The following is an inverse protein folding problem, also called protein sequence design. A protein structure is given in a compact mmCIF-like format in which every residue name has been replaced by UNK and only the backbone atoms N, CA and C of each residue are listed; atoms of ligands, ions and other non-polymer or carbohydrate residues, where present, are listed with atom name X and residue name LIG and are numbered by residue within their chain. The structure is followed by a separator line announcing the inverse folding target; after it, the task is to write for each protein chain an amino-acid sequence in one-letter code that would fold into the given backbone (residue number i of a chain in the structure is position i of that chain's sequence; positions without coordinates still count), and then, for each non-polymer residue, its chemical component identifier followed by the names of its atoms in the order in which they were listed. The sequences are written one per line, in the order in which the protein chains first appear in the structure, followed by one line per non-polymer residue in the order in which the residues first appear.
data_IF_462004838395
#
_entry.id   IF_462004838395
#
_cell.length_a   1.000
_cell.length_b   1.000
_cell.length_c   1.000
_cell.angle_alpha   90.00
_cell.angle_beta   90.00
_cell.angle_gamma   90.00
#
_symmetry.space_group_name_H-M   'P 1'
#
loop_
_entity.id
_entity.type
_entity.pdbx_description
1 polymer ?
#
# COMPACT_ATOMS: atom_id res chain seq x y z
N UNK A 1 -3.96 -18.45 -27.46
CA UNK A 1 -3.76 -17.18 -26.35
C UNK A 1 -3.85 -18.08 -25.01
N UNK A 2 -3.25 -19.22 -25.44
CA UNK A 2 -3.27 -20.37 -23.96
C UNK A 2 -1.91 -20.25 -23.26
N UNK A 3 -0.68 -20.10 -23.98
CA UNK A 3 0.68 -19.64 -23.26
C UNK A 3 0.65 -18.20 -23.13
N UNK A 4 -0.37 -17.63 -22.44
CA UNK A 4 -0.36 -16.01 -22.50
C UNK A 4 -0.80 -15.65 -21.05
N UNK A 5 -0.29 -14.37 -20.23
CA UNK A 5 -0.60 -13.77 -19.26
C UNK A 5 -1.76 -12.66 -19.54
N UNK A 6 -2.51 -12.12 -19.41
CA UNK A 6 -3.19 -11.13 -19.60
C UNK A 6 -3.31 -10.41 -18.37
N UNK A 7 -2.76 -9.13 -18.09
CA UNK A 7 -3.41 -8.58 -16.93
C UNK A 7 -3.67 -6.74 -17.44
N UNK A 8 -4.64 -6.85 -16.41
CA UNK A 8 -5.66 -5.87 -16.93
C UNK A 8 -5.18 -4.73 -15.26
N UNK A 9 -4.17 -3.40 -15.35
CA UNK A 9 -4.49 -3.22 -14.54
C UNK A 9 -3.97 -1.67 -14.56
N UNK A 10 -4.01 -0.64 -13.01
CA UNK A 10 -3.34 0.77 -13.55
C UNK A 10 -2.41 0.78 -13.10
N UNK A 11 -1.04 2.07 -12.86
CA UNK A 11 -0.03 2.38 -12.11
C UNK A 11 -0.49 3.20 -10.75
N UNK A 12 -1.91 3.84 -11.26
CA UNK A 12 -2.41 4.81 -9.62
C UNK A 12 -3.74 4.99 -10.05
N UNK A 13 -4.42 5.25 -9.26
CA UNK A 13 -6.15 5.97 -9.13
C UNK A 13 -6.00 7.03 -9.46
N UNK A 14 -7.11 7.39 -8.99
CA UNK A 14 -7.48 9.09 -9.49
C UNK A 14 -8.33 9.86 -8.31
N UNK A 15 -8.28 10.95 -7.84
CA UNK A 15 -9.45 12.00 -7.59
C UNK A 15 -10.08 12.45 -8.43
N UNK A 16 -11.60 12.51 -8.77
CA UNK A 16 -12.05 13.01 -9.49
C UNK A 16 -13.28 13.70 -8.60
N UNK A 17 -13.03 14.61 -7.51
CA UNK A 17 -13.92 15.56 -6.85
C UNK A 17 -13.74 14.96 -5.39
N UNK A 18 -13.32 13.68 -5.30
CA UNK A 18 -13.53 13.41 -3.57
C UNK A 18 -12.26 14.02 -2.99
N UNK A 19 -12.34 14.05 -1.77
CA UNK A 19 -11.39 15.30 -0.53
C UNK A 19 -11.82 15.87 -0.81
N UNK A 20 -12.00 16.63 -1.93
CA UNK A 20 -12.19 18.01 -2.57
C UNK A 20 -10.97 18.15 -3.68
N UNK A 21 -10.29 17.37 -3.79
CA UNK A 21 -9.19 16.99 -4.83
C UNK A 21 -9.54 16.52 -6.61
N UNK A 22 -8.44 16.96 -7.04
CA UNK A 22 -8.25 16.70 -8.74
C UNK A 22 -7.21 16.01 -8.71
N UNK A 23 -6.57 15.08 -8.31
CA UNK A 23 -4.97 14.85 -8.49
C UNK A 23 -4.65 12.66 -8.14
N UNK A 24 -3.71 12.82 -7.53
CA UNK A 24 -3.68 10.90 -7.64
C UNK A 24 -2.42 11.01 -6.93
N UNK A 25 -2.11 11.74 -5.42
CA UNK A 25 -0.79 11.67 -4.67
C UNK A 25 -0.79 11.18 -3.40
N UNK A 26 -1.99 11.86 -2.80
CA UNK A 26 -2.32 11.43 -1.36
C UNK A 26 -2.82 10.05 -1.15
N UNK A 27 -2.42 9.15 -0.51
CA UNK A 27 -2.75 7.78 0.35
C UNK A 27 -3.99 7.60 0.83
N UNK A 28 -5.05 8.31 0.18
CA UNK A 28 -6.26 7.66 -0.07
C UNK A 28 -6.61 6.73 -0.89
N UNK A 29 -7.78 5.75 -0.68
CA UNK A 29 -7.86 4.50 -1.42
C UNK A 29 -8.09 5.23 -2.76
N UNK A 30 -8.56 6.18 -3.45
CA UNK A 30 -9.07 6.15 -4.27
C UNK A 30 -7.75 7.06 -5.48
N UNK A 31 -6.54 6.75 -4.53
CA UNK A 31 -5.56 6.76 -5.58
C UNK A 31 -4.54 5.82 -5.38
N UNK A 32 -4.95 4.91 -4.33
CA UNK A 32 -3.94 3.71 -4.12
C UNK A 32 -4.76 1.99 -4.02
N UNK A 33 -6.30 2.35 -4.45
CA UNK A 33 -6.90 1.07 -5.31
C UNK A 33 -6.82 1.03 -6.13
N UNK A 34 -6.27 0.08 -7.36
CA UNK A 34 -6.20 -0.24 -8.46
C UNK A 34 -7.00 -1.22 -8.87
N UNK A 35 -7.47 -1.07 -10.16
CA UNK A 35 -7.87 -2.49 -10.71
C UNK A 35 -6.72 -3.53 -10.67
N UNK A 36 -6.73 -5.00 -10.59
CA UNK A 36 -6.08 -5.97 -10.93
C UNK A 36 -6.40 -6.80 -11.50
N UNK A 37 -6.40 -7.18 -12.35
CA UNK A 37 -7.28 -8.68 -13.52
C UNK A 37 -6.41 -9.01 -14.03
N UNK A 38 -6.23 -10.64 -13.72
CA UNK A 38 -5.24 -11.46 -14.15
C UNK A 38 -5.80 -12.53 -14.64
N UNK A 39 -5.76 -13.25 -16.29
CA UNK A 39 -5.98 -13.52 -17.02
C UNK A 39 -4.54 -14.81 -17.01
N UNK A 40 -4.66 -16.06 -16.22
CA UNK A 40 -3.41 -16.81 -16.40
C UNK A 40 -3.64 -17.67 -17.47
N UNK A 41 -2.27 -18.44 -18.04
CA UNK A 41 -2.10 -19.18 -19.48
C UNK A 41 -3.67 -20.75 -18.79
N UNK A 42 -2.99 -20.99 -19.75
CA UNK A 42 -3.68 -22.72 -19.85
C UNK A 42 -2.48 -23.46 -18.90
N UNK A 43 -3.54 -24.34 -18.04
CA UNK A 43 -2.88 -25.27 -17.33
C UNK A 43 -2.69 -24.45 -15.58
N UNK A 44 -3.05 -23.66 -15.23
CA UNK A 44 -3.82 -22.73 -13.77
C UNK A 44 -5.16 -22.56 -14.32
N UNK A 45 -5.68 -23.51 -13.27
CA UNK A 45 -7.24 -23.64 -12.60
C UNK A 45 -7.52 -23.13 -11.86
N UNK A 46 -7.41 -21.76 -11.03
CA UNK A 46 -7.69 -20.83 -10.46
C UNK A 46 -8.75 -19.67 -10.65
N UNK A 47 -10.02 -19.70 -10.42
CA UNK A 47 -10.70 -18.61 -10.60
C UNK A 47 -11.24 -17.85 -9.48
N UNK A 48 -11.66 -16.68 -9.69
CA UNK A 48 -12.43 -15.79 -8.10
C UNK A 48 -11.26 -14.79 -7.46
N UNK A 49 -11.72 -14.66 -6.53
CA UNK A 49 -11.34 -13.11 -6.00
C UNK A 49 -9.66 -13.41 -4.85
N UNK A 50 -8.71 -12.69 -4.97
CA UNK A 50 -7.53 -12.84 -4.40
C UNK A 50 -7.81 -11.46 -3.46
N UNK A 51 -7.89 -11.57 -1.84
CA UNK A 51 -7.97 -10.49 -0.62
C UNK A 51 -7.16 -9.92 -0.01
N UNK A 52 -5.91 -10.64 -0.23
CA UNK A 52 -4.21 -10.49 0.68
C UNK A 52 -3.70 -9.35 -0.49
N UNK A 53 -3.22 -8.28 0.53
CA UNK A 53 -2.98 -7.69 0.06
C UNK A 53 -1.29 -7.23 -0.81
N UNK A 54 -1.79 -7.01 -1.86
CA UNK A 54 -1.22 -6.70 -3.10
C UNK A 54 -0.49 -5.31 -3.57
N UNK A 55 0.54 -5.17 -3.94
CA UNK A 55 1.20 -4.10 -4.99
C UNK A 55 1.55 -3.86 -6.28
N UNK A 56 1.80 -3.01 -6.98
CA UNK A 56 2.23 -2.81 -8.36
C UNK A 56 3.82 -3.30 -8.66
N UNK A 57 4.99 -2.79 -6.95
CA UNK A 57 5.91 -3.47 -7.27
C UNK A 57 6.07 -5.01 -7.25
N UNK A 58 5.12 -5.90 -6.94
CA UNK A 58 4.51 -7.63 -7.41
C UNK A 58 4.41 -8.08 -8.57
N UNK A 59 4.52 -6.97 -9.42
CA UNK A 59 4.06 -7.28 -11.16
C UNK A 59 5.49 -7.99 -11.69
N UNK A 60 6.60 -6.93 -11.28
CA UNK A 60 8.12 -7.17 -12.19
C UNK A 60 8.59 -8.71 -11.32
N UNK A 61 8.52 -9.06 -9.96
CA UNK A 61 8.72 -10.16 -9.33
C UNK A 61 7.58 -11.55 -9.99
N UNK A 62 6.49 -11.35 -10.18
CA UNK A 62 5.63 -12.73 -10.55
C UNK A 62 6.01 -12.57 -12.50
N UNK A 63 6.32 -11.74 -12.91
CA UNK A 63 6.74 -12.05 -14.43
C UNK A 63 8.05 -13.02 -14.70
N UNK A 64 9.11 -12.54 -13.60
CA UNK A 64 9.97 -13.44 -13.30
C UNK A 64 9.90 -14.55 -13.21
N UNK A 65 9.52 -14.89 -12.34
CA UNK A 65 9.05 -16.21 -11.86
C UNK A 65 8.25 -17.10 -12.69
N UNK A 66 7.33 -16.28 -13.47
CA UNK A 66 6.67 -17.04 -14.27
C UNK A 66 7.44 -17.34 -15.75
N UNK A 67 8.04 -16.23 -16.26
CA UNK A 67 9.30 -16.66 -17.36
C UNK A 67 10.24 -17.55 -16.74
N UNK A 68 10.46 -17.96 -15.79
CA UNK A 68 11.30 -18.96 -15.35
C UNK A 68 12.96 -18.25 -14.90
N UNK A 69 12.59 -17.12 -14.82
CA UNK A 69 14.00 -16.18 -14.34
C UNK A 69 14.26 -16.10 -12.90
N UNK A 70 15.37 -15.99 -12.42
CA UNK A 70 15.96 -15.53 -10.53
C UNK A 70 14.84 -14.09 -11.24
N UNK A 71 14.40 -13.76 -9.87
CA UNK A 71 13.80 -12.77 -9.06
C UNK A 71 15.28 -12.26 -8.49
N UNK A 72 15.65 -10.94 -8.87
CA UNK A 72 16.62 -10.13 -7.64
C UNK A 72 16.22 -9.82 -6.56
N UNK A 73 17.24 -10.24 -5.72
CA UNK A 73 17.08 -10.51 -4.01
C UNK A 73 16.91 -8.48 -3.31
N UNK A 74 16.71 -8.08 -4.62
CA UNK A 74 17.28 -6.10 -4.03
C UNK A 74 15.52 -5.70 -4.66
N UNK A 75 14.52 -6.49 -4.92
CA UNK A 75 13.52 -6.42 -5.61
C UNK A 75 12.70 -5.97 -3.78
N UNK A 76 11.91 -5.14 -3.97
CA UNK A 76 10.79 -5.08 -2.38
C UNK A 76 9.71 -5.94 -2.83
N UNK A 77 9.24 -6.26 -4.17
CA UNK A 77 8.04 -7.12 -4.49
C UNK A 77 8.36 -8.41 -4.29
N UNK A 78 6.62 -8.95 -3.66
CA UNK A 78 6.72 -10.80 -3.49
C UNK A 78 6.20 -11.08 -4.94
N UNK A 79 6.45 -11.86 -5.50
CA UNK A 79 5.66 -13.08 -6.67
C UNK A 79 4.07 -13.16 -6.09
N UNK A 80 3.37 -12.58 -6.80
CA UNK A 80 2.08 -13.29 -6.89
C UNK A 80 1.55 -14.63 -6.81
N UNK A 81 2.55 -15.22 -7.79
CA UNK A 81 2.42 -16.42 -8.43
C UNK A 81 1.76 -17.53 -6.86
N UNK A 82 2.52 -17.73 -5.66
CA UNK A 82 1.70 -18.69 -4.92
C UNK A 82 -0.04 -18.59 -5.00
N UNK A 83 -0.17 -17.13 -4.38
CA UNK A 83 -2.09 -16.72 -4.72
C UNK A 83 -2.50 -16.74 -5.89
N UNK A 84 -2.14 -17.13 -7.19
CA UNK A 84 -2.64 -17.34 -8.70
C UNK A 84 -2.41 -18.67 -8.59
N UNK A 85 -1.76 -19.48 -8.00
CA UNK A 85 -1.82 -20.64 -7.98
C UNK A 85 -2.87 -21.25 -6.31
N UNK A 86 -3.55 -20.17 -6.05
CA UNK A 86 -4.64 -20.87 -4.99
C UNK A 86 -4.11 -20.83 -3.56
N UNK A 87 -2.54 -20.58 -3.09
CA UNK A 87 -1.70 -20.95 -2.13
C UNK A 87 -2.22 -19.79 -0.98
N UNK A 88 -2.19 -19.96 0.12
CA UNK A 88 -2.26 -18.74 0.85
C UNK A 88 -1.11 -18.74 2.07
N UNK A 89 -0.21 -17.90 1.83
CA UNK A 89 1.53 -18.47 2.09
C UNK A 89 1.12 -17.63 3.69
N UNK A 90 1.66 -18.13 4.87
CA UNK A 90 1.41 -17.54 6.50
C UNK A 90 1.83 -16.60 6.11
N UNK A 91 3.44 -16.42 5.69
CA UNK A 91 4.24 -14.88 5.88
C UNK A 91 3.68 -13.98 4.85
N UNK A 92 2.28 -14.28 4.29
CA UNK A 92 2.26 -13.37 3.35
C UNK A 92 2.10 -11.78 3.83
N UNK A 93 2.19 -10.33 3.35
CA UNK A 93 2.41 -9.38 3.53
C UNK A 93 0.96 -8.76 4.87
N UNK A 94 0.55 -8.17 5.44
CA UNK A 94 -0.65 -7.62 6.59
C UNK A 94 -0.48 -6.49 6.21
N UNK A 95 0.91 -5.32 5.80
CA UNK A 95 0.64 -3.99 5.74
C UNK A 95 1.13 -3.48 4.17
N UNK A 96 0.97 -2.59 3.95
CA UNK A 96 1.83 -1.55 2.94
C UNK A 96 1.99 -0.55 3.15
N UNK A 97 3.48 -0.23 2.90
CA UNK A 97 4.47 1.27 2.72
C UNK A 97 3.98 1.82 1.67
N UNK A 98 3.54 3.44 2.07
CA UNK A 98 3.80 3.92 0.96
C UNK A 98 4.34 6.06 1.52
N UNK A 99 4.92 5.93 1.07
CA UNK A 99 5.39 7.13 0.76
C UNK A 99 5.90 8.52 -0.48
N UNK A 100 5.66 9.68 -0.04
CA UNK A 100 5.18 10.42 -0.66
C UNK A 100 6.76 11.37 -0.64
N UNK A 101 7.57 12.13 -1.26
CA UNK A 101 8.99 12.57 -1.20
C UNK A 101 8.97 13.77 -1.49
N UNK A 102 7.89 14.04 -2.90
CA UNK A 102 8.32 15.17 -3.77
C UNK A 102 7.58 16.60 -3.14
N UNK A 103 7.80 17.16 -2.48
CA UNK A 103 7.63 18.91 -2.13
C UNK A 103 8.77 19.30 -1.98
N UNK A 104 8.62 21.05 -1.87
CA UNK A 104 7.59 21.97 -2.73
C UNK A 104 8.00 21.27 -4.38
N UNK A 105 7.00 21.20 -5.32
CA UNK A 105 6.91 20.76 -6.30
C UNK A 105 5.56 21.13 -7.45
N UNK A 106 5.78 20.89 -8.79
CA UNK A 106 4.67 21.37 -8.96
C UNK A 106 3.36 20.92 -9.00
N UNK A 107 2.84 20.00 -7.72
CA UNK A 107 1.46 19.20 -7.49
C UNK A 107 1.18 19.63 -5.94
N UNK A 108 2.07 20.87 -5.47
CA UNK A 108 2.11 20.73 -3.90
C UNK A 108 1.45 20.01 -3.07
N UNK A 109 0.98 18.92 -3.13
CA UNK A 109 1.17 17.88 -2.45
C UNK A 109 2.38 17.73 -1.36
N UNK A 110 2.16 18.10 0.11
CA UNK A 110 2.87 18.00 1.16
C UNK A 110 3.50 16.67 1.32
N UNK A 111 4.90 16.11 1.83
CA UNK A 111 5.31 14.95 1.85
C UNK A 111 4.44 13.99 2.98
N UNK A 112 4.41 12.76 2.60
CA UNK A 112 3.54 12.35 3.70
C UNK A 112 4.50 10.45 3.28
N UNK A 113 4.23 9.87 4.66
CA UNK A 113 3.96 8.56 4.26
C UNK A 113 2.78 7.87 5.46
N UNK A 114 2.92 6.36 5.50
CA UNK A 114 1.89 5.76 5.64
C UNK A 114 2.21 4.07 5.59
N UNK A 115 1.08 3.18 6.88
CA UNK A 115 1.11 2.22 6.91
C UNK A 115 -0.38 1.82 6.55
N UNK A 116 -0.95 1.11 5.55
CA UNK A 116 -2.25 0.43 4.79
C UNK A 116 -2.08 -0.70 5.29
N UNK A 117 -3.40 -1.65 6.43
CA UNK A 117 -3.60 -2.93 6.57
C UNK A 117 -4.82 -2.89 6.14
N UNK A 118 -5.38 -4.36 6.51
CA UNK A 118 -6.43 -4.67 5.89
C UNK A 118 -7.79 -4.27 6.53
N UNK A 119 -7.41 -3.29 7.55
CA UNK A 119 -8.96 -2.56 8.31
C UNK A 119 -8.31 -1.35 8.40
N UNK A 120 -7.28 -0.70 8.91
CA UNK A 120 -6.56 0.79 8.72
C UNK A 120 -5.76 1.35 8.69
N UNK A 121 -5.91 3.01 8.26
CA UNK A 121 -4.71 3.37 7.62
C UNK A 121 -4.25 4.29 8.15
N UNK A 122 -3.25 4.47 8.22
CA UNK A 122 -2.37 5.68 9.30
C UNK A 122 -1.25 6.44 8.44
N UNK A 123 -1.57 7.58 8.58
CA UNK A 123 -0.78 8.79 7.46
C UNK A 123 -0.41 9.85 8.03
N UNK A 124 1.27 10.02 8.05
CA UNK A 124 1.78 11.05 8.75
C UNK A 124 2.60 12.30 7.70
N UNK A 125 1.90 13.29 7.22
CA UNK A 125 2.03 14.74 6.90
C UNK A 125 3.41 15.12 7.65
N UNK A 126 4.46 14.64 7.39
CA UNK A 126 5.96 15.36 8.43
C UNK A 126 6.34 16.57 8.23
N UNK A 127 7.03 16.85 8.66
CA UNK A 127 7.78 18.25 8.39
C UNK A 127 6.80 20.00 8.37
N UNK A 128 6.49 20.04 6.94
CA UNK A 128 5.70 21.19 6.92
C UNK A 128 4.65 21.40 7.81
N UNK A 129 3.76 20.12 8.05
CA UNK A 129 2.46 19.86 8.94
C UNK A 129 2.29 19.43 9.84
N UNK A 130 3.33 18.31 10.18
CA UNK A 130 3.42 17.69 11.32
C UNK A 130 1.97 17.16 11.69
N UNK A 131 1.21 16.37 10.83
CA UNK A 131 -0.59 15.78 11.70
C UNK A 131 -0.30 14.50 11.09
N UNK A 132 -1.42 13.56 11.87
CA UNK A 132 -1.35 12.23 11.65
C UNK A 132 -2.81 11.88 11.04
N UNK A 133 -3.25 11.24 10.57
CA UNK A 133 -4.61 10.78 10.17
C UNK A 133 -5.02 9.65 10.40
N UNK A 134 -6.03 8.63 11.13
CA UNK A 134 -6.35 7.44 11.24
C UNK A 134 -7.40 7.43 10.79
N UNK A 135 -7.32 5.99 9.63
CA UNK A 135 -9.17 6.05 9.05
C UNK A 135 -9.12 4.40 9.89
N UNK A 136 -10.40 3.65 9.45
CA UNK A 136 -11.28 2.69 9.83
C UNK A 136 -11.93 2.12 8.80
N UNK A 137 -11.44 1.76 7.58
CA UNK A 137 -11.09 1.46 6.57
C UNK A 137 -12.37 0.33 6.21
N UNK A 138 -12.80 -0.41 7.19
CA UNK A 138 -14.21 -1.46 7.27
C UNK A 138 -15.09 -0.41 8.21
N UNK A 139 -15.13 0.65 8.53
CA UNK A 139 -16.14 1.73 9.09
C UNK A 139 -16.87 2.89 8.32
N UNK A 140 -15.45 3.50 7.64
CA UNK A 140 -15.14 4.49 6.70
C UNK A 140 -14.18 4.14 5.56
N UNK A 141 -15.09 3.05 4.76
CA UNK A 141 -14.38 3.18 3.51
C UNK A 141 -13.81 4.05 2.54
N UNK A 142 -14.61 5.71 2.96
CA UNK A 142 -14.55 6.83 2.14
C UNK A 142 -13.00 7.68 3.28
N UNK A 143 -13.17 7.32 3.84
CA UNK A 143 -12.00 8.00 4.80
C UNK A 143 -12.35 9.51 5.36
N UNK A 144 -13.27 9.80 5.41
CA UNK A 144 -13.73 11.31 5.83
C UNK A 144 -13.80 11.38 7.32
N UNK A 145 -13.37 10.54 7.67
CA UNK A 145 -13.25 10.72 9.18
C UNK A 145 -12.19 10.21 10.15
N UNK A 146 -11.14 11.39 10.23
CA UNK A 146 -10.27 11.47 10.89
C UNK A 146 -10.23 10.75 12.32
N UNK A 147 -9.58 9.80 12.81
CA UNK A 147 -9.98 9.08 14.38
C UNK A 147 -8.36 9.47 15.08
N UNK A 148 -7.80 9.97 14.40
CA UNK A 148 -6.55 10.38 15.10
C UNK A 148 -6.12 11.17 16.60
N UNK A 149 -6.12 10.86 17.80
CA UNK A 149 -6.40 11.61 18.50
C UNK A 149 -7.78 11.30 19.63
N UNK A 150 -8.33 10.22 19.27
CA UNK A 150 -9.58 9.96 19.59
C UNK A 150 -8.81 8.47 20.86
N UNK A 151 -8.86 8.80 22.06
CA UNK A 151 -9.06 7.88 23.06
C UNK A 151 -8.73 6.29 22.82
N UNK A 152 -10.34 6.06 22.20
CA UNK A 152 -10.63 4.39 21.97
C UNK A 152 -9.75 4.09 20.48
N UNK A 153 -8.99 4.86 20.11
CA UNK A 153 -7.70 4.28 19.24
C UNK A 153 -6.15 4.17 19.35
N UNK A 154 -6.07 4.72 20.38
CA UNK A 154 -4.57 5.29 21.22
C UNK A 154 -3.59 3.64 20.78
N UNK A 155 -4.52 2.97 21.27
CA UNK A 155 -3.91 1.36 21.09
C UNK A 155 -3.25 0.80 19.64
N UNK A 156 -4.37 1.17 18.87
CA UNK A 156 -4.31 1.13 17.53
C UNK A 156 -3.51 2.08 16.73
N UNK A 157 -3.35 3.06 16.88
CA UNK A 157 -2.01 3.71 16.71
C UNK A 157 -0.42 3.38 16.92
N UNK A 158 -1.00 3.11 18.12
CA UNK A 158 0.80 2.54 18.77
C UNK A 158 0.91 1.51 18.17
N UNK A 159 0.07 0.32 18.14
CA UNK A 159 0.29 -0.70 17.09
C UNK A 159 0.94 -0.41 15.68
N UNK A 160 0.27 0.64 14.97
CA UNK A 160 0.48 0.93 13.63
C UNK A 160 1.52 1.75 13.67
N UNK A 161 1.94 2.61 14.22
CA UNK A 161 3.13 3.65 14.62
C UNK A 161 4.58 2.39 13.94
N UNK A 162 4.24 1.00 15.05
CA UNK A 162 5.30 0.76 15.53
C UNK A 162 5.40 -0.59 14.35
N UNK A 163 4.26 -0.78 13.24
CA UNK A 163 4.70 -1.67 12.32
C UNK A 163 5.17 -0.54 11.01
N UNK A 164 4.38 0.68 11.51
CA UNK A 164 4.98 1.89 10.14
C UNK A 164 6.78 1.95 10.17
N UNK A 165 7.21 1.88 11.59
CA UNK A 165 8.98 1.92 11.42
C UNK A 165 9.38 0.70 11.03
N UNK A 166 8.44 -0.57 11.63
CA UNK A 166 9.47 -1.65 11.29
C UNK A 166 9.29 -1.55 9.32
N UNK A 167 8.37 -1.50 9.10
CA UNK A 167 8.30 -1.28 7.39
C UNK A 167 9.71 -0.71 7.08
N UNK A 168 9.93 0.91 7.23
CA UNK A 168 9.89 2.18 6.82
C UNK A 168 11.91 1.68 6.96
N UNK A 169 12.28 0.69 8.18
CA UNK A 169 13.48 -0.31 8.42
C UNK A 169 14.09 -1.08 7.09
N UNK A 170 13.12 -2.10 7.11
CA UNK A 170 12.89 -2.96 6.16
C UNK A 170 12.78 -2.94 4.77
N UNK A 171 12.04 -1.18 4.30
CA UNK A 171 12.70 -1.07 3.32
C UNK A 171 13.55 0.25 3.32
N UNK A 172 14.40 0.16 3.99
CA UNK A 172 15.51 1.62 4.38
C UNK A 172 15.28 2.70 3.85
N UNK A 173 14.03 3.42 4.39
CA UNK A 173 13.76 4.64 4.15
C UNK A 173 14.48 5.87 4.64
N UNK A 174 15.37 7.10 3.96
CA UNK A 174 16.05 7.37 4.38
C UNK A 174 15.43 8.91 5.45
N UNK A 175 13.82 8.78 5.70
CA UNK A 175 13.13 9.48 6.61
C UNK A 175 12.17 8.58 7.34
N UNK A 176 12.71 8.39 8.44
CA UNK A 176 11.64 7.63 8.93
C UNK A 176 11.51 8.60 10.32
N UNK A 177 10.28 7.74 10.68
CA UNK A 177 9.38 7.82 11.88
C UNK A 177 10.36 7.73 13.48
N UNK A 178 9.78 8.71 14.20
CA UNK A 178 10.94 8.75 15.22
C UNK A 178 10.71 9.24 16.49
N UNK A 179 9.86 8.08 17.27
CA UNK A 179 9.05 7.91 18.48
C UNK A 179 9.08 9.14 19.53
N UNK A 180 10.82 9.56 19.32
CA UNK A 180 11.56 10.82 20.69
C UNK A 180 10.95 11.75 19.99
N UNK A 181 10.57 12.08 18.53
CA UNK A 181 10.18 13.61 18.52
C UNK A 181 8.40 14.04 19.00
N UNK A 182 7.36 13.12 19.20
CA UNK A 182 6.11 13.22 19.59
C UNK A 182 6.56 13.52 21.15
N UNK A 183 7.22 13.46 21.62
CA UNK A 183 7.88 13.55 23.02
C UNK A 183 8.19 15.47 23.50
N UNK A 184 8.86 15.90 22.57
CA UNK A 184 9.26 17.15 22.48
C UNK A 184 8.11 18.71 22.07
#
# INVERSE_FOLDING_TARGET
MDNTLVVYTSDQGFYMGEHGWFDKRFMYEESMHTPLIMRLPEGFNRRGDITELVQNIDYAPTFLELAGAKVPEDMHGVSLLPLLKGEHPANWRNALYYHFYEYPAEHMVKRHYGIRTNRYKLIHFYNDIDEWELYDLQKDPNELHNLYGQSDYDSIVTDLKKQLLELQEKYNDPVRFSPDRDKE
#
